data_IF_938080141741
#
_entry.id   IF_938080141741
#
_cell.length_a   1.000
_cell.length_b   1.000
_cell.length_c   1.000
_cell.angle_alpha   90.00
_cell.angle_beta   90.00
_cell.angle_gamma   90.00
#
_symmetry.space_group_name_H-M   'P 1'
#
loop_
_entity.id
_entity.type
_entity.pdbx_description
1 polymer ?
#
# COMPACT_ATOMS: atom_id res chain seq x y z
N UNK A 1 2.22 -17.63 -0.81
CA UNK A 1 1.27 -17.25 -2.26
C UNK A 1 1.53 -15.59 -2.59
N UNK A 2 1.37 -15.65 -3.80
CA UNK A 2 1.86 -14.24 -4.89
C UNK A 2 0.57 -13.43 -5.20
N UNK A 3 0.53 -12.50 -5.04
CA UNK A 3 -0.75 -11.65 -4.91
C UNK A 3 -1.04 -11.52 -6.68
N UNK A 4 -2.20 -11.94 -6.95
CA UNK A 4 -2.41 -11.88 -8.48
C UNK A 4 -2.98 -10.52 -8.99
N UNK A 5 -2.47 -9.73 -10.23
CA UNK A 5 -2.74 -8.34 -10.25
C UNK A 5 -3.76 -8.30 -11.14
N UNK A 6 -4.57 -7.04 -10.75
CA UNK A 6 -5.82 -7.04 -11.59
C UNK A 6 -5.96 -7.05 -13.14
N UNK A 7 -4.50 -6.66 -13.38
CA UNK A 7 -3.81 -6.70 -14.86
C UNK A 7 -4.51 -8.08 -15.43
N UNK A 8 -3.94 -8.95 -14.68
CA UNK A 8 -3.81 -10.67 -15.06
C UNK A 8 -5.25 -10.96 -15.33
N UNK A 9 -6.01 -10.54 -14.21
CA UNK A 9 -7.74 -10.70 -14.73
C UNK A 9 -8.42 -10.62 -15.90
N UNK A 10 -7.84 -9.25 -15.87
CA UNK A 10 -8.70 -8.40 -17.32
C UNK A 10 -7.88 -9.10 -18.34
N UNK A 11 -6.37 -9.68 -18.45
CA UNK A 11 -6.18 -10.58 -19.56
C UNK A 11 -6.70 -11.96 -19.59
N UNK A 12 -7.73 -12.26 -18.46
CA UNK A 12 -8.16 -13.96 -19.22
C UNK A 12 -9.97 -13.58 -19.17
N UNK A 13 -10.19 -12.36 -18.21
CA UNK A 13 -11.67 -12.68 -18.20
C UNK A 13 -11.76 -10.71 -18.44
N UNK A 14 -11.72 -10.28 -19.59
CA UNK A 14 -11.86 -8.84 -20.12
C UNK A 14 -13.28 -8.38 -20.02
N UNK A 15 -14.62 -9.05 -20.35
CA UNK A 15 -15.67 -8.57 -20.36
C UNK A 15 -16.65 -8.71 -19.04
N UNK A 16 -15.98 -10.07 -18.50
CA UNK A 16 -16.58 -10.11 -16.72
C UNK A 16 -16.15 -9.34 -16.37
N UNK A 17 -15.19 -9.11 -15.95
CA UNK A 17 -14.50 -8.00 -15.25
C UNK A 17 -15.15 -7.03 -15.14
N UNK A 18 -15.50 -6.52 -15.74
CA UNK A 18 -15.82 -5.23 -15.99
C UNK A 18 -17.31 -4.89 -15.46
N UNK A 19 -18.20 -5.41 -15.28
CA UNK A 19 -19.35 -5.51 -13.96
C UNK A 19 -18.84 -5.69 -12.89
N UNK A 20 -18.13 -6.01 -12.49
CA UNK A 20 -17.75 -6.28 -11.11
C UNK A 20 -16.98 -5.22 -10.90
N UNK A 21 -17.56 -4.79 -9.01
CA UNK A 21 -17.03 -3.41 -7.91
C UNK A 21 -15.46 -4.40 -7.10
N UNK A 22 -14.90 -3.45 -8.10
CA UNK A 22 -13.47 -3.47 -7.69
C UNK A 22 -12.69 -2.80 -6.41
N UNK A 23 -12.93 -3.75 -5.23
CA UNK A 23 -12.70 -3.32 -3.81
C UNK A 23 -11.26 -3.48 -3.56
N UNK A 24 -10.03 -2.28 -3.28
CA UNK A 24 -8.90 -2.81 -2.56
C UNK A 24 -8.82 -1.67 -1.41
N UNK A 25 -7.11 -2.37 -0.76
CA UNK A 25 -7.10 -1.66 0.56
C UNK A 25 -5.63 -0.43 0.39
N UNK A 26 -5.74 0.21 0.91
CA UNK A 26 -4.30 1.06 1.05
C UNK A 26 -3.93 1.05 3.27
N UNK A 27 -2.69 2.23 2.77
CA UNK A 27 -2.52 2.29 3.93
C UNK A 27 -0.88 3.14 3.87
N UNK A 28 -0.93 4.16 4.89
CA UNK A 28 -0.02 5.51 4.59
C UNK A 28 1.30 4.42 4.17
N UNK A 29 1.44 5.13 2.91
CA UNK A 29 3.29 4.61 2.03
C UNK A 29 4.03 4.24 3.26
N UNK A 30 4.76 5.14 3.56
CA UNK A 30 5.59 5.27 4.66
C UNK A 30 5.65 4.18 5.78
N UNK A 31 4.54 4.17 6.47
CA UNK A 31 4.48 3.21 7.69
C UNK A 31 4.10 1.62 6.93
N UNK A 32 3.71 1.91 5.48
CA UNK A 32 3.65 0.50 4.51
C UNK A 32 5.04 0.00 4.25
N UNK A 33 5.83 0.50 4.22
CA UNK A 33 7.01 0.28 4.02
C UNK A 33 8.09 0.01 4.92
N UNK A 34 7.69 0.57 5.80
CA UNK A 34 8.83 0.03 7.07
C UNK A 34 7.79 -1.58 7.41
N UNK A 35 6.60 -1.51 7.62
CA UNK A 35 5.39 -2.79 8.09
C UNK A 35 6.30 -4.36 7.03
N UNK A 36 6.21 -3.68 5.99
CA UNK A 36 7.00 -4.36 4.23
C UNK A 36 8.93 -5.05 4.86
N UNK A 37 9.37 -3.91 5.58
CA UNK A 37 10.92 -3.97 5.64
C UNK A 37 10.55 -5.05 6.78
N UNK A 38 10.74 -5.12 7.91
CA UNK A 38 10.02 -5.80 9.14
C UNK A 38 9.51 -7.12 8.86
N UNK A 39 8.40 -7.05 8.08
CA UNK A 39 7.51 -8.60 7.52
C UNK A 39 8.99 -8.93 6.76
N UNK A 40 9.71 -8.56 5.72
CA UNK A 40 10.67 -9.60 4.78
C UNK A 40 11.91 -9.37 5.89
N UNK A 41 12.19 -9.45 6.82
CA UNK A 41 13.33 -9.31 8.42
C UNK A 41 12.49 -10.60 8.99
N UNK A 42 11.53 -10.85 9.13
CA UNK A 42 10.53 -11.60 10.30
C UNK A 42 11.04 -12.93 10.77
N UNK A 43 12.41 -13.64 10.00
CA UNK A 43 12.91 -14.42 10.19
C UNK A 43 14.59 -14.44 10.56
N UNK A 44 14.72 -12.84 10.98
CA UNK A 44 15.87 -12.41 11.28
C UNK A 44 16.11 -11.59 12.64
N UNK A 45 16.89 -11.45 13.32
CA UNK A 45 17.42 -10.19 14.64
C UNK A 45 16.69 -9.12 14.26
N UNK A 46 16.51 -8.71 13.28
CA UNK A 46 16.87 -7.58 12.84
C UNK A 46 15.63 -6.17 13.67
N UNK A 47 14.64 -7.09 14.40
CA UNK A 47 14.29 -6.48 15.62
C UNK A 47 14.60 -5.97 16.54
N UNK A 48 15.72 -7.21 16.93
CA UNK A 48 16.71 -6.80 18.43
C UNK A 48 17.75 -5.71 18.10
N UNK A 49 17.86 -5.58 16.82
CA UNK A 49 19.46 -4.94 16.38
C UNK A 49 18.76 -3.18 16.70
N UNK A 50 19.76 -2.53 17.19
CA UNK A 50 19.74 -0.96 17.42
C UNK A 50 19.08 -0.34 16.30
N UNK A 51 18.93 0.96 16.64
CA UNK A 51 18.26 1.62 15.58
C UNK A 51 18.87 2.32 14.37
N UNK A 52 20.32 2.55 14.57
CA UNK A 52 21.46 2.96 13.88
C UNK A 52 21.66 1.34 12.75
N UNK A 53 21.41 0.31 13.15
CA UNK A 53 21.56 -0.66 12.29
C UNK A 53 20.21 -0.66 11.38
N UNK A 54 19.19 -0.80 11.96
CA UNK A 54 17.32 -0.93 11.11
C UNK A 54 17.89 0.05 10.49
N UNK A 55 17.72 1.66 10.54
CA UNK A 55 18.01 2.36 9.95
C UNK A 55 19.08 2.64 8.88
N UNK A 56 19.98 1.88 9.36
CA UNK A 56 20.86 1.67 7.36
C UNK A 56 20.18 0.62 6.49
N UNK A 57 19.98 -0.47 7.57
CA UNK A 57 19.05 -1.59 6.93
C UNK A 57 17.47 -1.27 6.32
N UNK A 58 17.27 -0.69 6.88
CA UNK A 58 15.88 -0.02 6.08
C UNK A 58 16.41 1.37 4.86
N UNK A 59 17.29 1.91 4.98
CA UNK A 59 17.34 2.69 3.78
C UNK A 59 18.03 2.16 2.79
N UNK A 60 19.13 0.76 3.11
CA UNK A 60 19.46 0.17 2.05
C UNK A 60 18.29 -0.49 1.30
N UNK A 61 17.07 -1.15 2.20
CA UNK A 61 16.09 -1.53 1.89
C UNK A 61 15.14 -0.73 0.55
N UNK A 62 14.89 0.44 0.89
CA UNK A 62 14.07 1.29 0.42
C UNK A 62 15.05 1.78 -0.92
N UNK A 63 15.94 1.84 -1.13
CA UNK A 63 17.04 2.00 -2.04
C UNK A 63 17.37 0.67 -3.30
N UNK A 64 16.84 -0.41 -2.70
CA UNK A 64 16.83 -1.62 -3.48
C UNK A 64 15.44 -2.06 -3.96
N UNK A 65 14.36 -1.67 -3.04
CA UNK A 65 12.96 -2.19 -3.63
C UNK A 65 12.31 -0.69 -4.29
N UNK A 66 12.62 0.46 -4.01
CA UNK A 66 12.47 2.08 -5.12
C UNK A 66 13.73 2.26 -5.93
N UNK A 67 13.27 3.08 -6.96
CA UNK A 67 12.31 3.46 -7.19
C UNK A 67 12.28 2.55 -8.72
N UNK A 68 10.82 2.21 -8.99
CA UNK A 68 10.89 1.00 -10.32
C UNK A 68 11.66 1.72 -11.85
N UNK A 69 12.24 1.43 -12.10
CA UNK A 69 13.05 1.48 -13.60
C UNK A 69 12.47 1.31 -14.30
N UNK A 70 12.70 1.31 -15.69
CA UNK A 70 12.18 0.75 -16.94
C UNK A 70 12.63 -0.26 -17.23
N UNK A 71 13.80 -0.65 -16.40
CA UNK A 71 14.95 -1.95 -17.02
C UNK A 71 14.47 -2.55 -15.59
N UNK A 72 13.99 -2.84 -14.32
CA UNK A 72 13.35 -3.08 -13.68
C UNK A 72 12.23 -3.96 -14.08
N UNK A 73 11.08 -2.80 -15.01
CA UNK A 73 9.61 -3.63 -15.37
C UNK A 73 9.95 -4.75 -16.39
N UNK A 74 11.31 -4.33 -17.45
CA UNK A 74 11.37 -5.00 -19.25
C UNK A 74 12.21 -6.21 -18.08
N UNK A 75 12.91 -6.41 -17.24
CA UNK A 75 13.51 -7.70 -16.67
C UNK A 75 12.87 -8.59 -15.64
N UNK A 76 11.50 -7.90 -15.49
CA UNK A 76 10.52 -8.19 -14.28
C UNK A 76 11.18 -8.19 -12.54
N UNK A 77 12.31 -7.73 -12.93
CA UNK A 77 13.00 -7.30 -11.39
C UNK A 77 11.79 -6.65 -10.09
N UNK A 78 12.26 -6.99 -8.83
CA UNK A 78 11.39 -5.64 -8.14
C UNK A 78 9.65 -6.33 -7.79
N UNK A 79 9.22 -7.36 -8.79
CA UNK A 79 7.60 -7.82 -8.72
C UNK A 79 7.30 -6.95 -7.82
N UNK A 80 6.14 -8.10 -6.37
CA UNK A 80 5.38 -7.63 -5.50
C UNK A 80 5.73 -6.84 -4.52
N UNK A 81 7.41 -6.68 -4.61
CA UNK A 81 7.98 -5.79 -3.62
C UNK A 81 8.60 -4.54 -3.72
N UNK A 82 8.40 -3.86 -4.77
CA UNK A 82 8.80 -2.42 -5.21
C UNK A 82 7.49 -1.48 -4.13
N UNK A 83 7.45 -0.17 -3.71
CA UNK A 83 7.07 0.67 -2.93
C UNK A 83 5.98 1.03 -3.28
N UNK A 84 5.56 0.69 -4.65
CA UNK A 84 4.29 1.25 -5.35
C UNK A 84 3.60 -0.04 -5.45
N UNK A 85 3.62 -1.19 -4.61
CA UNK A 85 2.95 -2.36 -5.19
C UNK A 85 1.24 -1.97 -4.79
N UNK A 86 0.66 -1.51 -3.95
CA UNK A 86 -0.82 -1.05 -3.98
C UNK A 86 -1.01 -0.82 -4.92
N UNK A 87 -1.05 0.57 -5.53
CA UNK A 87 -1.06 0.93 -6.41
C UNK A 87 -1.14 -0.16 -7.82
N UNK A 88 -0.62 -1.19 -8.12
CA UNK A 88 -0.23 -2.66 -9.04
C UNK A 88 -1.23 -3.52 -9.07
N UNK A 89 -1.69 -3.23 -7.93
CA UNK A 89 -3.23 -4.02 -7.36
C UNK A 89 -4.06 -3.88 -8.19
N UNK A 90 -4.75 -2.58 -8.63
CA UNK A 90 -5.54 -2.24 -8.82
C UNK A 90 -5.90 -1.58 -9.91
N UNK A 91 -4.47 -1.22 -10.92
CA UNK A 91 -4.04 -0.62 -11.77
C UNK A 91 -4.60 -1.11 -13.57
N UNK A 92 -4.87 -1.09 -14.05
CA UNK A 92 -4.62 -1.94 -15.19
C UNK A 92 -4.40 -0.65 -16.56
N UNK A 93 -3.52 -0.89 -17.05
CA UNK A 93 -3.41 0.22 -18.07
C UNK A 93 -2.93 1.65 -17.85
N UNK A 94 -2.33 1.95 -16.95
CA UNK A 94 -2.58 3.03 -16.46
C UNK A 94 -3.92 3.83 -15.80
N UNK A 95 -4.53 3.15 -15.68
CA UNK A 95 -5.66 3.53 -15.06
C UNK A 95 -6.06 2.96 -14.02
N UNK A 96 -6.67 3.43 -12.80
CA UNK A 96 -7.35 3.10 -11.83
C UNK A 96 -8.53 2.50 -12.05
N UNK A 97 -8.79 1.02 -11.49
CA UNK A 97 -10.13 0.20 -12.06
C UNK A 97 -10.31 0.05 -10.36
N UNK A 98 -9.98 0.22 -9.37
CA UNK A 98 -11.04 0.09 -8.01
C UNK A 98 -11.97 1.36 -7.82
N UNK A 99 -13.08 0.95 -7.66
CA UNK A 99 -14.32 1.78 -7.15
C UNK A 99 -14.12 2.33 -6.06
N UNK A 100 -13.64 1.30 -4.98
CA UNK A 100 -13.66 1.45 -3.59
C UNK A 100 -12.20 1.10 -2.79
N UNK A 101 -11.72 2.17 -2.13
CA UNK A 101 -10.37 2.00 -1.72
C UNK A 101 -10.49 1.64 -0.25
N UNK A 102 -10.21 0.79 0.66
CA UNK A 102 -10.27 0.78 2.07
C UNK A 102 -8.93 1.37 2.66
N UNK A 103 -8.74 2.26 3.61
CA UNK A 103 -7.62 3.16 4.01
C UNK A 103 -7.46 1.83 5.74
N UNK A 104 -6.34 1.77 5.65
CA UNK A 104 -6.09 0.81 7.06
C UNK A 104 -6.05 1.76 8.22
N UNK A 105 -6.39 2.93 8.08
CA UNK A 105 -6.04 3.87 8.99
C UNK A 105 -7.71 4.45 9.62
N UNK A 106 -8.75 3.99 8.78
CA UNK A 106 -10.08 4.32 9.10
C UNK A 106 -10.92 2.98 8.84
N UNK A 107 -10.47 2.07 8.76
CA UNK A 107 -10.82 0.67 8.45
C UNK A 107 -12.14 0.66 9.17
N UNK A 108 -12.92 1.40 10.09
CA UNK A 108 -14.29 0.87 10.91
C UNK A 108 -14.58 2.10 10.14
N UNK A 109 -14.79 3.40 9.42
CA UNK A 109 -15.21 4.28 8.67
C UNK A 109 -15.40 3.52 7.15
N UNK A 110 -14.84 3.03 6.50
CA UNK A 110 -14.38 2.94 4.99
C UNK A 110 -15.01 0.86 5.76
N UNK A 111 -15.38 0.33 6.06
CA UNK A 111 -15.46 -0.44 5.85
C UNK A 111 -17.26 -0.31 6.51
N UNK A 112 -17.78 0.67 6.91
CA UNK A 112 -18.93 1.31 7.26
C UNK A 112 -19.87 1.15 5.85
N UNK A 113 -18.69 1.99 5.05
CA UNK A 113 -19.09 3.08 3.90
C UNK A 113 -19.63 1.79 2.79
N UNK A 114 -18.47 0.38 2.99
CA UNK A 114 -18.05 -0.26 1.69
C UNK A 114 -19.62 -1.06 2.02
N UNK A 115 -20.33 -1.37 2.80
CA UNK A 115 -21.79 -2.03 3.12
C UNK A 115 -22.90 -1.02 1.99
N UNK A 116 -23.06 -0.29 2.10
CA UNK A 116 -23.51 0.93 1.44
C UNK A 116 -23.34 0.83 -0.11
N UNK A 117 -22.52 0.83 -0.01
CA UNK A 117 -21.15 0.59 -1.88
C UNK A 117 -21.70 -0.57 -2.11
N UNK A 118 -21.74 -1.37 -1.48
CA UNK A 118 -22.08 -3.00 -1.99
C UNK A 118 -23.38 -2.93 -1.81
N UNK A 119 -24.54 -2.56 -1.43
CA UNK A 119 -25.87 -2.86 -1.41
C UNK A 119 -26.64 -3.84 -0.61
N UNK A 120 -25.29 -4.22 0.77
CA UNK A 120 -25.62 -5.49 1.57
C UNK A 120 -27.22 -5.04 2.46
N UNK A 121 -27.69 -5.97 2.67
CA UNK A 121 -29.08 -5.87 3.31
C UNK A 121 -28.36 -5.69 4.58
N UNK A 122 -27.76 -6.43 5.59
CA UNK A 122 -27.07 -6.55 6.78
C UNK A 122 -25.20 -5.93 7.20
N UNK A 123 -24.97 -5.59 8.30
CA UNK A 123 -24.03 -5.38 8.50
C UNK A 123 -23.09 -6.83 8.41
N UNK A 124 -22.12 -6.82 7.34
CA UNK A 124 -20.73 -7.58 7.99
C UNK A 124 -19.98 -7.54 9.32
N UNK A 125 -20.57 -8.38 10.44
CA UNK A 125 -19.55 -8.34 11.49
C UNK A 125 -18.24 -8.65 11.29
N UNK A 126 -17.79 -7.80 11.81
CA UNK A 126 -15.66 -7.86 12.02
C UNK A 126 -15.70 -8.14 13.06
N UNK A 127 -16.67 -8.60 14.15
CA UNK A 127 -16.11 -8.84 15.64
C UNK A 127 -15.43 -10.12 15.81
N UNK A 128 -14.27 -10.14 16.57
CA UNK A 128 -13.56 -10.95 16.29
C UNK A 128 -12.92 -11.74 15.56
N UNK A 129 -12.79 -10.40 14.47
CA UNK A 129 -10.97 -10.52 13.53
C UNK A 129 -9.98 -9.85 14.33
N UNK A 130 -9.21 -10.89 14.25
CA UNK A 130 -7.80 -10.60 14.71
C UNK A 130 -7.09 -9.72 13.58
N UNK A 131 -6.69 -8.46 13.22
CA UNK A 131 -5.81 -8.00 12.42
C UNK A 131 -4.60 -8.66 13.16
N UNK A 132 -3.97 -8.78 11.89
CA UNK A 132 -1.99 -9.59 11.90
C UNK A 132 -1.37 -8.50 12.59
N UNK A 133 -1.66 -7.91 13.88
CA UNK A 133 -0.34 -6.79 14.32
C UNK A 133 0.35 -7.75 14.88
N UNK A 134 0.79 -8.49 14.86
CA UNK A 134 1.47 -9.19 15.98
C UNK A 134 2.97 -9.33 15.03
N UNK A 135 2.95 -8.64 13.89
CA UNK A 135 4.59 -8.45 13.06
C UNK A 135 5.25 -7.36 13.36
N UNK A 136 4.57 -6.66 14.06
CA UNK A 136 5.65 -5.10 15.00
C UNK A 136 5.31 -5.72 15.93
N UNK A 137 7.10 -5.00 16.42
CA UNK A 137 6.78 -4.56 18.29
C UNK A 137 6.19 -3.48 18.77
N UNK A 138 5.42 -3.70 19.91
CA UNK A 138 4.38 -2.82 20.36
C UNK A 138 4.72 -1.26 20.11
N UNK A 139 3.86 -0.35 20.16
CA UNK A 139 3.81 0.52 19.58
C UNK A 139 4.75 1.74 20.95
N UNK A 140 5.46 1.23 20.99
CA UNK A 140 6.40 1.53 22.27
C UNK A 140 7.78 1.88 22.05
N UNK A 141 8.46 1.31 21.06
CA UNK A 141 9.79 1.74 20.79
C UNK A 141 10.47 2.73 19.46
N UNK A 142 9.70 2.61 18.43
CA UNK A 142 9.75 3.33 17.51
C UNK A 142 9.01 4.02 16.38
N UNK A 143 8.17 5.18 16.24
CA UNK A 143 7.36 5.63 15.15
C UNK A 143 8.35 4.61 13.99
N UNK A 144 6.90 4.58 12.70
CA UNK A 144 7.80 4.56 11.58
C UNK A 144 8.70 5.81 10.81
N UNK A 145 8.16 7.08 11.49
CA UNK A 145 9.46 8.27 10.86
C UNK A 145 10.84 7.99 11.44
N UNK A 146 11.27 7.59 12.49
CA UNK A 146 12.59 7.33 13.24
C UNK A 146 13.33 6.43 12.32
N UNK A 147 13.02 5.81 11.05
CA UNK A 147 13.63 4.93 9.91
C UNK A 147 14.08 5.81 8.97
N UNK A 148 13.51 6.75 9.03
CA UNK A 148 13.77 7.83 7.48
C UNK A 148 14.95 8.49 7.86
N UNK A 149 15.30 8.77 6.84
CA UNK A 149 16.10 9.95 6.86
C UNK A 149 15.04 10.92 5.38
N UNK A 150 15.71 11.94 5.26
CA UNK A 150 15.01 13.01 4.36
C UNK A 150 15.02 12.23 2.34
N UNK A 151 16.27 11.84 2.73
CA UNK A 151 16.58 10.84 1.20
C UNK A 151 15.53 9.86 0.78
N UNK A 152 15.08 9.00 2.11
CA UNK A 152 14.31 7.99 2.27
C UNK A 152 12.95 8.29 1.84
N UNK A 153 12.93 9.60 2.71
CA UNK A 153 11.03 9.76 2.85
C UNK A 153 10.68 10.42 1.72
N UNK A 154 11.04 11.04 0.64
CA UNK A 154 11.30 11.86 -0.48
C UNK A 154 10.93 11.31 -1.67
N UNK A 155 11.76 9.58 -1.69
CA UNK A 155 11.91 8.72 -2.70
C UNK A 155 10.34 7.81 -2.22
N UNK A 156 10.00 7.65 -0.88
CA UNK A 156 8.38 6.73 -0.49
C UNK A 156 7.69 7.84 -1.53
N UNK A 157 7.98 9.16 -1.29
CA UNK A 157 6.59 9.88 -1.11
C UNK A 157 6.79 10.00 -2.97
N UNK A 158 8.04 9.76 -3.47
CA UNK A 158 7.91 9.82 -4.96
C UNK A 158 7.07 9.17 -5.56
N UNK A 159 7.76 7.56 -5.14
CA UNK A 159 7.20 6.35 -5.60
C UNK A 159 5.30 6.11 -5.22
N UNK A 160 5.24 6.59 -4.43
CA UNK A 160 4.10 6.68 -3.95
C UNK A 160 3.02 7.82 -4.09
N UNK A 161 3.19 8.75 -5.06
CA UNK A 161 2.61 10.17 -4.92
C UNK A 161 1.30 9.91 -5.89
N UNK A 162 0.61 9.28 -6.49
CA UNK A 162 -0.46 9.30 -6.75
C UNK A 162 -1.75 8.87 -5.51
N UNK A 163 -1.12 8.08 -4.67
CA UNK A 163 -1.79 7.43 -3.77
C UNK A 163 -1.91 8.47 -2.17
N UNK A 164 -0.29 9.17 -1.98
CA UNK A 164 -0.95 10.05 -1.17
C UNK A 164 -1.33 11.66 -1.72
N UNK A 165 -1.93 11.95 -3.14
CA UNK A 165 -2.53 12.95 -4.01
C UNK A 165 -3.94 12.36 -4.07
N UNK A 166 -4.28 10.98 -3.86
CA UNK A 166 -5.51 10.45 -3.73
C UNK A 166 -6.40 10.48 -2.55
N UNK A 167 -5.62 9.88 -1.53
CA UNK A 167 -5.32 9.54 -0.05
C UNK A 167 -5.46 10.64 0.57
N UNK A 168 -4.58 11.93 0.68
CA UNK A 168 -4.61 12.86 1.31
C UNK A 168 -3.17 12.78 2.28
N UNK A 169 -2.42 11.04 2.24
CA UNK A 169 -1.50 11.33 2.81
C UNK A 169 -0.57 12.18 3.24
N UNK A 170 -0.39 11.84 4.41
CA UNK A 170 0.75 12.76 4.82
C UNK A 170 1.92 11.79 5.78
N UNK A 171 3.50 12.22 5.89
CA UNK A 171 4.30 11.65 6.63
C UNK A 171 4.30 11.04 8.25
N UNK A 172 3.48 12.07 8.76
CA UNK A 172 3.28 12.34 10.00
C UNK A 172 2.12 11.69 10.73
N UNK A 173 1.00 11.31 9.18
CA UNK A 173 -0.34 10.81 9.43
C UNK A 173 -1.50 11.42 9.88
N UNK A 174 -0.94 12.90 10.64
CA UNK A 174 -1.88 14.03 10.75
C UNK A 174 -3.17 14.82 9.85
N UNK A 175 -2.89 14.05 8.64
CA UNK A 175 -3.63 14.57 7.44
C UNK A 175 -5.08 14.18 7.76
N UNK A 176 -6.39 14.78 7.89
CA UNK A 176 -7.81 14.07 7.53
C UNK A 176 -7.83 13.53 5.94
N UNK A 177 -7.82 12.17 5.53
CA UNK A 177 -8.04 11.38 4.78
C UNK A 177 -8.65 11.72 3.45
N UNK A 178 -8.78 12.03 2.67
CA UNK A 178 -9.72 11.45 1.11
C UNK A 178 -10.15 10.31 0.71
N UNK A 179 -10.76 9.78 0.16
CA UNK A 179 -11.63 8.81 -0.03
C UNK A 179 -13.05 8.49 0.74
N UNK A 180 -13.24 7.23 0.64
CA UNK A 180 -12.71 5.93 0.21
C UNK A 180 -12.69 6.01 -1.06
N UNK A 181 -13.50 6.53 -1.95
CA UNK A 181 -13.84 6.42 -3.53
C UNK A 181 -12.97 7.03 -4.12
N UNK A 182 -12.50 6.56 -5.19
CA UNK A 182 -11.28 7.67 -6.24
C UNK A 182 -11.94 8.51 -7.03
N UNK A 183 -11.34 9.44 -6.85
CA UNK A 183 -12.00 11.23 -7.20
C UNK A 183 -11.44 11.34 -9.11
N UNK A 184 -10.67 10.47 -9.09
CA UNK A 184 -10.48 10.97 -10.75
C UNK A 184 -9.55 9.58 -11.13
N UNK A 185 -10.02 8.58 -11.75
CA UNK A 185 -10.31 7.00 -12.26
C UNK A 185 -9.07 7.36 -13.87
N UNK A 186 -9.67 8.77 -14.56
CA UNK A 186 -8.73 8.37 -15.74
C UNK A 186 -6.91 9.31 -15.68
N UNK A 187 -7.09 9.47 -14.79
CA UNK A 187 -5.62 10.69 -15.21
C UNK A 187 -4.65 10.03 -13.80
N UNK A 188 -3.46 8.95 -14.20
CA UNK A 188 -2.14 8.96 -13.56
C UNK A 188 -1.28 9.32 -14.29
N UNK A 189 -0.95 10.81 -14.20
CA UNK A 189 0.59 11.24 -14.87
C UNK A 189 1.38 10.17 -13.88
N UNK A 190 2.02 9.54 -14.67
CA UNK A 190 3.84 8.88 -14.37
C UNK A 190 4.05 7.52 -14.05
N UNK A 191 3.94 6.60 -15.61
CA UNK A 191 5.58 5.69 -14.67
C UNK A 191 5.49 5.80 -16.42
N UNK A 192 7.05 6.23 -16.62
CA UNK A 192 7.89 5.46 -17.13
C UNK A 192 8.59 4.55 -16.61
#
# INVERSE_FOLDING_TARGET
RSHTFLKYVYAVFPEEVQNYKVISMTRNPWDRAVSRFFFQQRRTDMRERDLGTQKAAFIRFTHRWGPHTWLDSFLRLKRERALDNSRKLYFVDGRCRADYVIRFECIEQDMNGLQDFLGLPEKPSVEGIRLLTHTRPTPKKHKWMDLYDDATRDLVAECCRWEIEQFGYDFEGKNELKGPFITNPEVCRNAA
#
